data_IF_126692033580
#
_entry.id   IF_126692033580
#
_cell.length_a   1.000
_cell.length_b   1.000
_cell.length_c   1.000
_cell.angle_alpha   90.00
_cell.angle_beta   90.00
_cell.angle_gamma   90.00
#
_symmetry.space_group_name_H-M   'P 1'
#
loop_
_entity.id
_entity.type
_entity.pdbx_description
1 polymer ?
#
# COMPACT_ATOMS: atom_id res chain seq x y z
N UNK A 1 -0.46 -27.34 -2.70
CA UNK A 1 -2.04 -26.55 -2.54
C UNK A 1 -2.06 -25.90 -0.99
N UNK A 2 -1.41 -26.06 -0.64
CA UNK A 2 -1.80 -24.78 0.99
C UNK A 2 -1.12 -23.69 0.90
N UNK A 3 -0.01 -23.22 0.20
CA UNK A 3 0.70 -22.08 -0.15
C UNK A 3 0.26 -21.19 -0.75
N UNK A 4 -0.06 -21.44 -1.50
CA UNK A 4 -0.97 -20.71 -2.75
C UNK A 4 -2.38 -19.96 -1.92
N UNK A 5 -2.74 -20.17 -1.11
CA UNK A 5 -4.26 -20.06 -0.39
C UNK A 5 -3.58 -19.52 0.77
N UNK A 6 -2.11 -19.72 1.32
CA UNK A 6 -1.79 -18.96 2.71
C UNK A 6 -1.46 -17.28 2.09
N UNK A 7 -0.84 -16.90 1.18
CA UNK A 7 -0.05 -16.00 0.16
C UNK A 7 -1.31 -14.51 0.15
N UNK A 8 -2.43 -15.56 -0.95
CA UNK A 8 -3.41 -15.06 -1.65
C UNK A 8 -4.59 -14.83 -0.72
N UNK A 9 -4.85 -15.81 0.57
CA UNK A 9 -5.75 -15.48 1.73
C UNK A 9 -5.61 -14.48 2.60
N UNK A 10 -3.94 -13.90 2.55
CA UNK A 10 -3.66 -12.85 3.13
C UNK A 10 -4.23 -11.53 2.08
N UNK A 11 -4.17 -11.66 1.28
CA UNK A 11 -4.77 -10.45 -0.08
C UNK A 11 -5.91 -10.99 -0.09
N UNK A 12 -6.66 -10.51 1.10
CA UNK A 12 -8.59 -10.85 0.82
C UNK A 12 -8.57 -9.47 -0.34
N UNK A 13 -9.49 -10.10 -1.21
CA UNK A 13 -10.36 -8.83 -2.01
C UNK A 13 -10.20 -7.23 -1.20
N UNK A 14 -10.82 -7.59 0.00
CA UNK A 14 -11.38 -7.05 0.59
C UNK A 14 -9.89 -5.95 1.33
N UNK A 15 -9.04 -6.15 1.29
CA UNK A 15 -7.39 -5.45 1.44
C UNK A 15 -7.22 -4.38 0.38
N UNK A 16 -7.16 -5.29 -0.93
CA UNK A 16 -7.06 -4.49 -2.20
C UNK A 16 -7.98 -3.31 -1.91
N UNK A 17 -9.49 -3.56 -2.22
CA UNK A 17 -10.62 -2.79 -2.06
C UNK A 17 -10.30 -1.30 -1.17
N UNK A 18 -9.86 -1.53 -0.32
CA UNK A 18 -9.93 -1.10 1.09
C UNK A 18 -8.84 0.16 1.13
N UNK A 19 -7.43 -0.39 0.34
CA UNK A 19 -6.59 0.61 -0.25
C UNK A 19 -6.76 1.20 -1.16
N UNK A 20 -7.11 0.99 -2.18
CA UNK A 20 -7.46 1.35 -3.22
C UNK A 20 -8.52 2.62 -2.70
N UNK A 21 -9.50 1.88 -1.93
CA UNK A 21 -10.20 3.34 -1.60
C UNK A 21 -9.06 4.62 -0.94
N UNK A 22 -8.61 4.38 0.42
CA UNK A 22 -7.24 5.10 0.38
C UNK A 22 -6.80 5.86 -0.74
N UNK A 23 -6.40 5.22 -1.62
CA UNK A 23 -5.35 5.67 -2.70
C UNK A 23 -6.42 6.77 -3.45
N UNK A 24 -7.76 6.47 -4.47
CA UNK A 24 -8.43 7.13 -4.62
C UNK A 24 -8.72 8.19 -3.91
N UNK A 25 -9.05 7.80 -2.64
CA UNK A 25 -9.26 9.96 -1.72
C UNK A 25 -7.94 10.06 -2.10
N UNK A 26 -6.24 10.19 -1.56
CA UNK A 26 -5.59 10.74 -1.29
C UNK A 26 -4.86 11.05 -3.12
N UNK A 27 -5.30 10.67 -4.16
CA UNK A 27 -5.24 10.96 -5.50
C UNK A 27 -6.06 12.14 -5.75
N UNK A 28 -7.47 11.83 -5.10
CA UNK A 28 -8.70 12.75 -5.76
C UNK A 28 -8.00 14.01 -4.48
N UNK A 29 -7.47 14.05 -3.39
CA UNK A 29 -6.84 15.22 -2.52
C UNK A 29 -5.99 16.14 -3.21
N UNK A 30 -4.77 15.28 -4.03
CA UNK A 30 -4.02 16.19 -4.97
C UNK A 30 -4.30 17.07 -5.88
N UNK A 31 -5.29 15.38 -6.87
CA UNK A 31 -6.07 16.38 -8.05
C UNK A 31 -6.83 17.47 -7.84
N UNK A 32 -7.62 17.63 -6.69
CA UNK A 32 -8.70 18.59 -6.70
C UNK A 32 -8.03 20.40 -6.13
N UNK A 33 -7.53 19.96 -5.04
CA UNK A 33 -6.79 21.09 -3.97
C UNK A 33 -5.77 21.59 -4.57
N UNK A 34 -5.08 21.19 -5.85
CA UNK A 34 -3.90 22.15 -6.52
C UNK A 34 -4.19 22.46 -7.38
N UNK A 35 -4.47 24.00 -7.54
CA UNK A 35 -5.29 24.71 -8.84
C UNK A 35 -3.72 24.83 -10.50
N UNK A 36 -4.35 24.53 -11.41
CA UNK A 36 -3.81 24.30 -12.55
C UNK A 36 -2.38 23.10 -12.62
N UNK A 37 -3.23 21.91 -12.42
CA UNK A 37 -2.26 20.81 -11.86
C UNK A 37 -2.29 20.28 -13.52
N UNK A 38 -0.83 20.39 -14.10
CA UNK A 38 -0.48 19.42 -15.48
C UNK A 38 -0.67 18.58 -15.58
N UNK A 39 -1.04 17.72 -16.76
CA UNK A 39 -1.71 16.87 -17.22
C UNK A 39 -0.83 15.57 -16.70
N UNK A 40 0.72 15.95 -17.10
CA UNK A 40 2.03 14.51 -17.04
C UNK A 40 1.86 14.25 -15.19
N UNK A 41 1.33 15.30 -14.47
CA UNK A 41 1.19 14.86 -12.90
C UNK A 41 -0.03 14.29 -12.61
N UNK A 42 -0.74 14.51 -13.20
CA UNK A 42 -1.96 13.82 -13.21
C UNK A 42 -1.95 11.97 -13.26
N UNK A 43 -0.93 11.63 -14.55
CA UNK A 43 -0.69 10.46 -15.26
C UNK A 43 -0.02 9.71 -14.04
N UNK A 44 1.12 10.96 -13.72
CA UNK A 44 2.08 9.77 -12.76
C UNK A 44 1.45 9.40 -11.61
N UNK A 45 0.18 10.34 -10.76
CA UNK A 45 -0.16 10.28 -9.98
C UNK A 45 -1.49 9.21 -10.12
N UNK A 46 -2.00 9.08 -11.29
CA UNK A 46 -2.67 8.13 -11.52
C UNK A 46 -2.24 6.52 -11.80
N UNK A 47 -0.59 6.60 -12.04
CA UNK A 47 0.17 4.93 -11.61
C UNK A 47 0.18 5.40 -10.60
N UNK A 48 0.70 6.04 -9.90
CA UNK A 48 1.34 5.84 -8.15
C UNK A 48 0.16 4.66 -7.65
N UNK A 49 -1.32 5.59 -7.71
CA UNK A 49 -2.64 5.35 -7.34
C UNK A 49 -2.58 3.51 -7.65
N UNK A 50 -2.13 3.42 -9.21
CA UNK A 50 -2.26 1.69 -9.15
C UNK A 50 -1.29 0.86 -8.33
N UNK A 51 0.00 1.34 -7.93
CA UNK A 51 1.29 0.67 -7.53
C UNK A 51 0.85 0.89 -5.70
N UNK A 52 -0.02 1.73 -5.50
CA UNK A 52 -0.45 1.61 -4.46
C UNK A 52 -0.85 0.58 -3.03
N UNK A 53 -1.74 -0.28 -3.41
CA UNK A 53 -1.87 -1.34 -2.41
C UNK A 53 -0.70 -2.47 -2.81
N UNK A 54 0.29 -2.35 -3.85
CA UNK A 54 1.19 -3.29 -3.73
C UNK A 54 2.58 -2.64 -2.30
N UNK A 55 2.51 -1.51 -2.76
CA UNK A 55 3.51 -0.79 -1.83
C UNK A 55 3.22 -0.90 -0.30
N UNK A 56 1.77 -1.11 -0.47
CA UNK A 56 1.01 -0.98 1.01
C UNK A 56 1.54 -2.34 1.60
N UNK A 57 1.43 -3.05 0.69
CA UNK A 57 1.51 -4.84 1.31
C UNK A 57 3.35 -5.28 1.63
N UNK A 58 3.79 -4.41 0.99
CA UNK A 58 5.70 -4.57 1.36
C UNK A 58 5.47 -3.85 2.85
N UNK A 59 5.19 -2.81 3.09
CA UNK A 59 4.82 -2.18 3.95
C UNK A 59 4.51 -3.09 5.45
N UNK A 60 3.32 -3.02 5.35
CA UNK A 60 2.47 -4.33 6.64
C UNK A 60 3.13 -5.48 6.72
N UNK A 61 4.05 -5.87 6.15
CA UNK A 61 5.04 -6.91 5.73
C UNK A 61 6.44 -6.71 6.58
N UNK A 62 6.96 -5.56 6.54
CA UNK A 62 8.27 -5.39 6.70
C UNK A 62 7.82 -4.50 8.24
N UNK A 63 6.80 -4.14 8.59
CA UNK A 63 6.10 -4.04 10.01
C UNK A 63 5.98 -5.21 10.76
N UNK A 64 5.06 -5.78 10.20
CA UNK A 64 5.50 -6.85 10.74
C UNK A 64 6.69 -7.64 11.81
N UNK A 65 7.25 -7.88 10.42
CA UNK A 65 9.23 -8.35 10.86
C UNK A 65 9.80 -7.69 11.76
N UNK A 66 9.81 -6.12 12.10
CA UNK A 66 10.04 -5.57 12.65
C UNK A 66 9.54 -5.13 14.32
N UNK A 67 8.25 -5.65 14.05
CA UNK A 67 7.53 -5.84 15.56
C UNK A 67 7.82 -7.15 15.78
N UNK A 68 7.85 -8.02 14.93
CA UNK A 68 8.21 -9.16 15.76
C UNK A 68 6.61 -10.00 16.82
N UNK A 69 5.47 -9.33 16.83
CA UNK A 69 4.50 -9.98 17.09
C UNK A 69 4.18 -8.98 18.06
N UNK A 70 4.88 -7.86 18.63
CA UNK A 70 4.38 -6.42 19.62
C UNK A 70 3.51 -5.69 19.43
N UNK A 71 2.42 -6.18 19.89
CA UNK A 71 1.53 -4.94 19.71
C UNK A 71 1.20 -4.05 20.46
N UNK A 72 2.06 -2.56 20.00
CA UNK A 72 2.06 -1.39 20.82
C UNK A 72 0.54 -0.93 20.69
N UNK A 73 -0.27 -0.76 22.03
CA UNK A 73 -0.88 0.18 22.26
C UNK A 73 -1.01 1.45 22.60
N UNK A 74 -1.83 2.37 21.55
CA UNK A 74 -1.45 3.44 21.49
C UNK A 74 -2.77 4.22 21.58
N UNK A 75 -3.31 5.32 22.14
CA UNK A 75 -4.55 6.35 22.32
C UNK A 75 -5.16 6.16 20.73
N UNK A 76 -6.66 6.10 20.41
CA UNK A 76 -7.05 5.83 19.40
C UNK A 76 -6.74 7.10 18.09
N UNK A 77 -7.05 7.92 18.76
CA UNK A 77 -6.38 9.63 17.93
C UNK A 77 -5.57 9.48 17.20
N UNK A 78 -3.63 9.27 18.53
CA UNK A 78 -2.56 9.48 17.82
C UNK A 78 -2.53 7.99 17.09
N UNK A 79 -2.85 6.93 16.65
CA UNK A 79 -3.17 5.74 16.17
C UNK A 79 -3.09 6.00 15.11
N UNK A 80 -4.67 6.96 14.89
CA UNK A 80 -5.12 7.17 13.38
C UNK A 80 -4.42 7.94 12.19
N UNK A 81 -3.58 9.37 13.56
CA UNK A 81 -2.98 10.14 12.67
C UNK A 81 -1.77 9.57 12.26
N UNK A 82 -1.07 8.81 12.82
CA UNK A 82 0.41 8.06 12.64
C UNK A 82 0.05 6.96 11.17
N UNK A 83 -1.29 5.97 11.28
CA UNK A 83 -1.42 5.85 9.88
C UNK A 83 -2.00 6.45 8.84
N UNK A 84 -2.82 7.40 9.10
CA UNK A 84 -2.53 8.16 8.18
C UNK A 84 -1.38 8.75 7.21
N UNK A 85 -0.66 9.26 7.92
CA UNK A 85 0.93 9.82 7.78
C UNK A 85 1.75 8.87 7.36
N UNK A 86 1.58 7.33 7.38
CA UNK A 86 2.00 6.39 7.21
C UNK A 86 1.66 5.99 5.52
N UNK A 87 0.13 6.07 5.36
CA UNK A 87 -0.55 5.78 3.82
C UNK A 87 -0.12 7.14 3.24
N UNK A 88 -0.05 7.87 3.64
CA UNK A 88 0.59 8.84 2.98
C UNK A 88 1.87 9.07 2.51
N UNK A 89 2.92 8.58 3.02
CA UNK A 89 4.45 8.11 2.57
C UNK A 89 4.11 7.28 1.97
N UNK A 90 4.06 5.98 2.35
CA UNK A 90 3.77 5.31 1.26
C UNK A 90 2.97 5.53 -0.33
N UNK A 91 1.97 6.30 -0.35
CA UNK A 91 1.95 6.91 -1.46
C UNK A 91 2.32 7.63 -2.22
N UNK A 92 3.56 8.48 -1.93
CA UNK A 92 5.28 9.09 -2.17
C UNK A 92 5.42 8.55 -2.72
N UNK A 93 6.34 7.00 -2.20
CA UNK A 93 7.00 6.03 -2.59
C UNK A 93 6.44 5.26 -3.38
N UNK A 94 5.41 4.87 -3.63
CA UNK A 94 4.23 3.75 -4.32
C UNK A 94 5.08 3.17 -5.25
N UNK A 95 5.57 4.00 -6.28
CA UNK A 95 6.07 3.09 -7.69
C UNK A 95 7.19 2.27 -7.02
N UNK A 96 8.18 2.85 -6.27
CA UNK A 96 9.29 2.01 -6.27
C UNK A 96 8.88 0.79 -5.26
N UNK A 97 8.55 1.17 -4.26
CA UNK A 97 8.07 0.33 -3.52
C UNK A 97 6.66 -0.94 -3.88
N UNK A 98 5.77 -0.37 -4.80
CA UNK A 98 5.11 -1.02 -5.47
C UNK A 98 5.57 -2.18 -6.45
N UNK A 99 6.95 -1.87 -7.29
CA UNK A 99 7.73 -2.57 -8.00
C UNK A 99 8.13 -3.83 -7.02
N UNK A 100 8.87 -3.67 -5.64
CA UNK A 100 9.46 -4.34 -4.69
C UNK A 100 8.18 -5.34 -4.90
N UNK A 101 6.78 -4.67 -4.30
CA UNK A 101 5.48 -5.57 -3.85
C UNK A 101 5.45 -6.63 -5.00
N UNK A 102 5.26 -6.30 -6.24
CA UNK A 102 5.33 -7.18 -7.37
C UNK A 102 6.31 -8.15 -7.42
N UNK A 103 7.98 -7.79 -7.54
CA UNK A 103 8.86 -8.79 -7.51
C UNK A 103 8.79 -9.76 -6.40
N UNK A 104 8.41 -8.89 -5.23
CA UNK A 104 8.08 -9.90 -3.82
C UNK A 104 7.19 -11.05 -4.33
N UNK A 105 5.99 -11.02 -4.87
CA UNK A 105 4.86 -11.74 -5.10
C UNK A 105 5.27 -12.60 -6.16
N UNK A 106 6.18 -12.20 -7.46
CA UNK A 106 7.24 -12.57 -8.08
C UNK A 106 7.55 -13.83 -7.74
N UNK A 107 8.91 -13.90 -6.65
CA UNK A 107 9.60 -14.77 -6.39
C UNK A 107 9.01 -15.68 -5.64
N UNK A 108 8.17 -15.11 -5.00
CA UNK A 108 6.99 -16.22 -3.78
C UNK A 108 6.23 -17.20 -4.63
N UNK A 109 5.88 -16.56 -5.64
CA UNK A 109 5.05 -17.64 -6.67
C UNK A 109 5.81 -18.74 -7.58
N UNK A 110 7.07 -18.65 -7.82
CA UNK A 110 8.05 -18.86 -8.71
C UNK A 110 8.66 -20.13 -7.59
N UNK A 111 9.11 -20.02 -6.93
CA UNK A 111 9.09 -20.93 -5.51
C UNK A 111 8.60 -21.95 -4.78
N UNK A 112 7.42 -21.11 -5.34
CA UNK A 112 5.67 -22.90 -4.97
C UNK A 112 5.74 -23.76 -5.77
N UNK A 113 6.46 -23.65 -7.07
CA UNK A 113 6.58 -24.99 -8.32
C UNK A 113 8.01 -25.47 -8.09
#
# INVERSE_FOLDING_TARGET
MQFIKHIFSSLTPSFLIRNYIFGICFWAACVFLLPDIPIPLIIILTINLLFFPFATLVWDEMRDMLMGGTAVFLPLWTMLIIKFFIKGMIFSFAIPVGVLGILYIWFRTKNAS
#
